data_IF_496057424544
#
_entry.id   IF_496057424544
#
_cell.length_a   1.000
_cell.length_b   1.000
_cell.length_c   1.000
_cell.angle_alpha   90.00
_cell.angle_beta   90.00
_cell.angle_gamma   90.00
#
_symmetry.space_group_name_H-M   'P 1'
#
loop_
_entity.id
_entity.type
_entity.pdbx_description
1 polymer ?
#
# COMPACT_ATOMS: atom_id res chain seq x y z
N UNK A 1 1.86 -17.87 0.40
CA UNK A 1 1.86 -16.39 -0.39
C UNK A 1 3.29 -16.04 -0.39
N UNK A 2 3.12 -14.90 -0.91
CA UNK A 2 4.48 -14.75 -2.16
C UNK A 2 3.96 -13.28 -2.82
N UNK A 3 2.85 -12.58 -2.51
CA UNK A 3 2.37 -11.37 -3.11
C UNK A 3 2.45 -11.00 -5.02
N UNK A 4 2.79 -12.04 -4.92
CA UNK A 4 2.31 -12.05 -7.02
C UNK A 4 1.58 -12.01 -7.48
N UNK A 5 0.37 -12.66 -7.13
CA UNK A 5 -1.42 -12.47 -7.88
C UNK A 5 -2.21 -11.05 -7.44
N UNK A 6 -2.25 -10.66 -6.51
CA UNK A 6 -2.88 -9.60 -6.33
C UNK A 6 -4.16 -10.09 -5.47
N UNK A 7 -5.00 -11.31 -5.23
CA UNK A 7 -5.99 -11.64 -5.09
C UNK A 7 -5.85 -11.02 -3.77
N UNK A 8 -5.31 -11.07 -3.12
CA UNK A 8 -5.22 -10.40 -1.25
C UNK A 8 -5.45 -8.68 -1.26
N UNK A 9 -5.53 -8.61 -2.33
CA UNK A 9 -5.28 -6.89 -2.31
C UNK A 9 -6.19 -6.02 -1.36
N UNK A 10 -5.82 -5.41 -0.45
CA UNK A 10 -6.49 -4.56 0.33
C UNK A 10 -6.05 -3.02 0.35
N UNK A 11 -6.75 -1.85 0.46
CA UNK A 11 -6.23 -0.17 0.58
C UNK A 11 -6.15 0.16 2.14
N UNK A 12 -5.09 0.84 2.27
CA UNK A 12 -4.94 1.46 3.04
C UNK A 12 -4.81 2.97 2.91
N UNK A 13 -5.79 3.65 3.69
CA UNK A 13 -5.25 5.29 3.47
C UNK A 13 -4.76 5.84 4.78
N UNK A 14 -4.39 6.88 4.09
CA UNK A 14 -2.99 7.11 5.17
C UNK A 14 -2.96 8.97 5.14
N UNK A 15 -2.78 9.03 6.46
CA UNK A 15 -2.80 11.00 6.66
C UNK A 15 -0.93 11.34 5.48
N UNK A 16 -1.59 12.21 4.54
CA UNK A 16 -0.59 13.08 4.10
C UNK A 16 -0.67 14.11 3.79
N UNK A 17 0.21 14.91 4.92
CA UNK A 17 -0.61 16.98 4.18
C UNK A 17 -1.55 17.25 4.28
N UNK A 18 -2.19 16.81 5.41
CA UNK A 18 -3.66 17.19 5.42
C UNK A 18 -4.44 16.77 4.73
N UNK A 19 -4.22 15.56 3.93
CA UNK A 19 -5.18 14.88 3.06
C UNK A 19 -5.09 13.03 3.26
N UNK A 20 -6.50 12.70 2.51
CA UNK A 20 -6.04 11.16 3.03
C UNK A 20 -5.54 10.75 1.12
N UNK A 21 -4.56 9.93 1.17
CA UNK A 21 -3.69 9.08 0.53
C UNK A 21 -3.96 7.59 0.14
N UNK A 22 -4.63 6.90 -1.04
CA UNK A 22 -5.00 5.23 -0.53
C UNK A 22 -4.36 4.84 -1.62
N UNK A 23 -3.63 3.54 -1.04
CA UNK A 23 -2.52 2.46 -1.66
C UNK A 23 -3.23 1.23 -1.67
N UNK A 24 -3.31 0.10 -2.62
CA UNK A 24 -2.87 -0.80 -3.16
C UNK A 24 -2.13 -1.27 -1.76
N UNK A 25 -1.86 -2.29 -1.44
CA UNK A 25 -1.28 -3.35 -1.21
C UNK A 25 -1.60 -5.09 -0.97
N UNK A 26 -0.46 -5.89 -0.94
CA UNK A 26 -0.96 -7.13 -1.03
C UNK A 26 -0.51 -7.60 0.64
N UNK A 27 -2.07 -7.89 1.11
CA UNK A 27 -2.53 -8.07 2.60
C UNK A 27 -1.78 -9.76 3.00
N UNK A 28 -1.29 -10.30 2.28
CA UNK A 28 -0.71 -12.08 2.23
C UNK A 28 1.22 -11.48 2.57
N UNK A 29 1.65 -10.35 2.66
CA UNK A 29 2.36 -10.34 2.83
C UNK A 29 2.83 -9.08 3.66
N UNK A 30 2.05 -8.15 3.93
CA UNK A 30 2.10 -7.29 5.20
C UNK A 30 1.66 -7.77 6.13
N UNK A 31 2.55 -7.09 7.38
CA UNK A 31 2.89 -7.38 8.48
C UNK A 31 1.67 -6.30 9.10
N UNK A 32 0.62 -6.59 10.28
CA UNK A 32 0.10 -6.56 11.20
C UNK A 32 0.54 -5.11 11.33
N UNK A 33 1.57 -5.01 11.73
CA UNK A 33 2.43 -3.88 12.34
C UNK A 33 2.24 -2.70 11.57
N UNK A 34 2.29 -3.07 10.09
CA UNK A 34 2.10 -1.67 9.48
C UNK A 34 1.23 -0.62 9.10
N UNK A 35 0.15 -1.46 10.10
CA UNK A 35 -1.75 -0.98 10.02
C UNK A 35 -1.30 0.80 10.90
N UNK A 36 -1.06 0.08 11.80
CA UNK A 36 -0.46 1.80 12.63
C UNK A 36 -1.01 3.02 12.03
N UNK A 37 -1.70 3.89 12.38
CA UNK A 37 -1.94 5.27 12.31
C UNK A 37 -2.28 5.46 10.48
N UNK A 38 -3.10 3.90 10.31
CA UNK A 38 -3.92 3.98 9.17
C UNK A 38 -5.14 3.18 9.04
N UNK A 39 -6.11 3.71 8.13
CA UNK A 39 -7.36 3.16 7.94
C UNK A 39 -7.16 2.15 7.01
N UNK A 40 -7.53 0.65 7.65
CA UNK A 40 -7.51 -0.44 6.42
C UNK A 40 -9.05 -0.90 5.78
N UNK A 41 -9.03 -0.62 4.47
CA UNK A 41 -10.44 -1.36 3.77
C UNK A 41 -10.08 -2.57 3.50
N UNK A 42 -11.47 -2.93 3.19
CA UNK A 42 -11.51 -4.42 2.71
C UNK A 42 -12.32 -4.31 1.31
N UNK A 43 -13.06 -5.46 0.62
CA UNK A 43 -13.58 -5.34 -0.27
C UNK A 43 -15.06 -5.26 0.06
N UNK A 44 -15.15 -5.52 1.21
CA UNK A 44 -16.44 -5.67 2.12
C UNK A 44 -17.12 -4.31 2.33
N UNK A 45 -15.84 -3.14 2.79
CA UNK A 45 -16.34 -1.96 3.16
C UNK A 45 -16.85 -1.27 2.07
N UNK A 46 -16.86 -2.13 0.87
CA UNK A 46 -17.22 -0.91 -0.47
C UNK A 46 -18.68 -0.80 -0.46
N UNK A 47 -19.09 -1.87 -0.20
CA UNK A 47 -20.84 -1.93 -0.22
C UNK A 47 -21.78 -0.67 0.70
N UNK A 48 -22.14 0.26 0.15
CA UNK A 48 -22.61 1.54 0.03
C UNK A 48 -23.77 0.67 1.73
N UNK A 49 -24.11 1.76 2.78
CA UNK A 49 -24.85 1.75 3.61
C UNK A 49 -26.24 1.25 3.14
N UNK A 50 -26.83 1.32 2.51
CA UNK A 50 -27.85 0.89 1.42
C UNK A 50 -28.56 -0.14 0.65
N UNK A 51 -27.12 -0.76 0.81
CA UNK A 51 -27.01 -2.28 -0.30
C UNK A 51 -26.33 -2.39 -1.36
N UNK A 52 -26.43 -0.75 -2.23
CA UNK A 52 -25.69 -0.23 -3.11
C UNK A 52 -24.38 -0.60 -3.69
N UNK A 53 -24.11 -0.94 -4.73
CA UNK A 53 -22.90 -1.49 -5.22
C UNK A 53 -21.95 -0.06 -5.56
N UNK A 54 -20.79 -0.03 -4.76
CA UNK A 54 -19.70 1.15 -4.99
C UNK A 54 -19.43 1.01 -6.76
N UNK A 55 -19.12 2.35 -7.37
CA UNK A 55 -19.18 2.64 -8.77
C UNK A 55 -17.88 1.39 -9.45
N UNK A 56 -17.16 1.12 -8.51
CA UNK A 56 -15.84 0.30 -8.93
C UNK A 56 -16.51 -1.14 -8.83
N UNK A 57 -17.51 -1.32 -8.02
CA UNK A 57 -18.17 -3.22 -7.92
C UNK A 57 -18.85 -3.06 -9.16
N UNK A 58 -19.85 -2.24 -9.39
CA UNK A 58 -20.55 -1.64 -10.12
C UNK A 58 -19.94 -1.85 -11.59
N UNK A 59 -19.23 -1.29 -12.10
CA UNK A 59 -18.10 -1.60 -13.36
C UNK A 59 -17.75 -2.59 -13.58
N UNK A 60 -16.97 -3.59 -12.58
CA UNK A 60 -16.94 -5.05 -12.67
C UNK A 60 -17.97 -5.59 -12.95
N UNK A 61 -19.79 -5.78 -12.35
CA UNK A 61 -20.98 -6.29 -13.03
C UNK A 61 -20.80 -5.80 -14.64
N UNK A 62 -21.10 -4.82 -14.49
CA UNK A 62 -21.91 -4.18 -15.75
C UNK A 62 -20.86 -4.64 -17.01
N UNK A 63 -19.53 -5.12 -16.58
CA UNK A 63 -18.40 -5.21 -17.93
C UNK A 63 -17.85 -6.63 -18.24
N UNK A 64 -18.66 -7.88 -16.84
CA UNK A 64 -18.42 -8.70 -16.98
C UNK A 64 -16.94 -8.90 -16.64
N UNK A 65 -16.56 -7.76 -15.53
CA UNK A 65 -15.05 -8.12 -15.18
C UNK A 65 -14.69 -9.40 -14.48
N UNK A 66 -15.65 -10.73 -14.46
CA UNK A 66 -15.48 -11.79 -13.63
C UNK A 66 -16.12 -12.94 -13.96
N UNK A 67 -15.20 -13.92 -14.07
CA UNK A 67 -15.53 -15.36 -14.26
C UNK A 67 -15.62 -16.25 -13.06
N UNK A 68 -14.80 -16.70 -12.58
CA UNK A 68 -14.58 -17.48 -11.59
C UNK A 68 -14.65 -17.14 -10.49
N UNK A 69 -14.48 -15.72 -10.25
CA UNK A 69 -14.48 -14.65 -8.88
C UNK A 69 -13.30 -14.64 -8.27
N UNK A 70 -12.35 -15.50 -8.29
CA UNK A 70 -11.20 -15.79 -6.96
C UNK A 70 -10.59 -14.16 -7.11
N UNK A 71 -9.71 -13.61 -8.20
CA UNK A 71 -9.25 -12.43 -8.42
C UNK A 71 -10.03 -11.36 -8.29
N UNK A 72 -11.63 -11.67 -8.22
CA UNK A 72 -12.03 -10.46 -8.35
C UNK A 72 -11.89 -9.04 -6.87
N UNK A 73 -12.10 -9.69 -5.98
CA UNK A 73 -12.22 -9.01 -4.89
C UNK A 73 -10.66 -7.89 -4.74
N UNK A 74 -9.20 -8.77 -5.45
CA UNK A 74 -8.17 -7.53 -5.39
C UNK A 74 -7.93 -6.64 -6.82
N UNK A 75 -8.90 -6.83 -7.90
CA UNK A 75 -8.72 -6.32 -9.36
C UNK A 75 -10.20 -5.07 -8.02
N UNK A 76 -11.03 -5.62 -7.52
CA UNK A 76 -12.01 -4.50 -7.45
C UNK A 76 -11.17 -3.52 -6.44
N UNK A 77 -10.44 -3.85 -4.77
CA UNK A 77 -9.27 -3.15 -4.62
C UNK A 77 -8.46 -2.40 -4.77
N UNK A 78 -7.69 -2.58 -5.98
CA UNK A 78 -7.12 -1.97 -7.20
C UNK A 78 -7.26 -0.70 -7.88
N UNK A 79 -8.67 -0.89 -8.53
CA UNK A 79 -9.37 -0.08 -8.93
C UNK A 79 -9.82 0.94 -8.03
N UNK A 80 -10.11 0.50 -6.71
CA UNK A 80 -10.78 1.63 -6.05
C UNK A 80 -9.53 2.29 -5.65
N UNK A 81 -8.10 1.88 -5.48
CA UNK A 81 -7.19 3.17 -5.29
C UNK A 81 -7.13 3.77 -6.33
N UNK A 82 -7.39 3.62 -7.02
CA UNK A 82 -7.20 4.20 -8.39
C UNK A 82 -8.01 5.39 -8.32
N UNK A 83 -9.49 4.96 -8.35
CA UNK A 83 -10.22 5.48 -8.23
C UNK A 83 -10.41 6.86 -7.01
N UNK A 84 -9.90 6.61 -5.90
CA UNK A 84 -9.76 7.57 -4.84
C UNK A 84 -8.17 8.43 -5.15
N UNK A 85 -7.13 8.23 -6.02
CA UNK A 85 -6.09 8.70 -6.38
C UNK A 85 -6.02 9.87 -7.64
N UNK A 86 -6.73 9.38 -8.64
CA UNK A 86 -6.83 9.93 -9.85
C UNK A 86 -7.46 10.75 -10.47
N UNK A 87 -7.65 11.22 -10.69
CA UNK A 87 -8.63 12.49 -11.79
C UNK A 87 -8.63 12.12 -13.32
N UNK A 88 -7.71 11.51 -13.74
CA UNK A 88 -7.78 10.79 -14.97
C UNK A 88 -7.79 9.30 -15.26
N UNK A 89 -8.13 8.74 -16.56
CA UNK A 89 -8.17 7.40 -16.06
C UNK A 89 -7.50 6.92 -17.48
N UNK A 90 -6.27 7.75 -18.15
CA UNK A 90 -5.64 6.81 -19.57
C UNK A 90 -5.50 5.14 -19.32
N UNK A 91 -4.92 4.83 -20.20
CA UNK A 91 -4.62 3.28 -20.44
C UNK A 91 -3.52 3.19 -19.99
N UNK A 92 -2.37 3.74 -19.68
CA UNK A 92 -1.21 3.82 -18.90
C UNK A 92 -1.59 3.53 -17.24
N UNK A 93 -2.14 4.34 -16.77
CA UNK A 93 -2.40 4.55 -15.36
C UNK A 93 -3.50 3.41 -14.89
N UNK A 94 -4.66 2.94 -15.92
CA UNK A 94 -5.09 1.89 -15.37
C UNK A 94 -4.25 0.40 -15.54
N UNK A 95 -3.78 0.36 -16.58
CA UNK A 95 -2.22 -0.65 -16.62
C UNK A 95 -1.56 -0.88 -15.50
N UNK A 96 -0.64 0.27 -15.16
CA UNK A 96 -0.05 0.81 -13.43
C UNK A 96 -0.88 0.02 -12.64
N UNK A 97 -2.26 0.78 -12.71
CA UNK A 97 -3.06 0.43 -11.04
C UNK A 97 -3.31 -1.19 -10.94
N UNK A 98 -3.41 -2.16 -12.29
CA UNK A 98 -3.88 -3.22 -12.05
C UNK A 98 -2.90 -4.64 -12.06
N UNK A 99 -1.36 -3.65 -12.25
CA UNK A 99 -0.36 -4.71 -12.75
C UNK A 99 0.34 -5.70 -11.77
N UNK A 100 -0.25 -5.40 -10.11
CA UNK A 100 -0.23 -6.39 -9.13
C UNK A 100 -1.22 -6.98 -9.19
N UNK A 101 -2.22 -7.36 -9.83
CA UNK A 101 -3.20 -8.59 -10.23
C UNK A 101 -3.55 -9.34 -11.07
N UNK A 102 -3.59 -10.64 -11.26
CA UNK A 102 -3.23 -11.67 -12.06
C UNK A 102 -5.22 -12.32 -12.37
N UNK A 103 -5.24 -12.56 -13.70
CA UNK A 103 -6.38 -13.01 -14.00
C UNK A 103 -6.07 -14.13 -15.00
N UNK A 104 -6.83 -15.30 -14.29
CA UNK A 104 -6.50 -16.43 -15.78
C UNK A 104 -7.76 -17.03 -16.72
N UNK A 105 -8.79 -15.68 -16.28
CA UNK A 105 -10.46 -16.76 -16.84
C UNK A 105 -10.69 -15.35 -18.02
N UNK A 106 -10.57 -14.30 -17.59
CA UNK A 106 -11.41 -13.10 -18.39
C UNK A 106 -10.36 -12.29 -19.74
N UNK A 107 -9.15 -12.73 -19.99
CA UNK A 107 -8.27 -11.92 -21.00
C UNK A 107 -7.82 -10.49 -20.58
N UNK A 108 -8.37 -10.14 -19.41
CA UNK A 108 -7.81 -8.46 -18.30
C UNK A 108 -9.04 -7.57 -19.04
N UNK A 109 -9.44 -7.84 -20.74
CA UNK A 109 -10.23 -6.65 -21.69
C UNK A 109 -11.31 -5.94 -20.72
N UNK A 110 -12.37 -7.19 -20.44
CA UNK A 110 -13.27 -6.78 -19.59
C UNK A 110 -13.14 -6.03 -18.04
N UNK A 111 -11.78 -6.46 -17.74
CA UNK A 111 -11.43 -5.28 -16.43
C UNK A 111 -11.20 -4.36 -16.71
N UNK A 112 -10.39 -4.31 -17.82
CA UNK A 112 -9.75 -2.58 -18.30
C UNK A 112 -11.02 -2.10 -18.76
N UNK A 113 -11.66 -2.93 -19.46
CA UNK A 113 -13.21 -1.57 -19.80
C UNK A 113 -13.95 -1.25 -18.86
N UNK A 114 -14.51 -2.17 -17.94
CA UNK A 114 -14.29 -1.55 -16.39
C UNK A 114 -14.05 -0.18 -15.67
N UNK A 115 -12.96 -0.37 -15.52
CA UNK A 115 -11.69 0.69 -15.35
C UNK A 115 -11.80 1.77 -16.14
N UNK A 116 -11.90 1.88 -18.21
CA UNK A 116 -12.65 3.03 -18.12
C UNK A 116 -13.66 3.85 -18.24
N UNK A 117 -14.78 2.95 -17.68
CA UNK A 117 -15.93 3.43 -17.43
C UNK A 117 -16.00 4.25 -16.42
N UNK A 118 -15.41 3.96 -15.32
CA UNK A 118 -15.03 4.85 -14.17
C UNK A 118 -14.60 6.28 -14.23
N UNK A 119 -14.77 6.70 -16.06
CA UNK A 119 -13.75 8.24 -15.74
C UNK A 119 -15.00 9.47 -15.43
N UNK A 120 -16.02 8.75 -16.02
CA UNK A 120 -17.12 9.98 -16.24
C UNK A 120 -18.12 9.86 -14.67
N UNK A 121 -17.86 8.73 -13.53
CA UNK A 121 -18.89 8.15 -12.39
C UNK A 121 -17.98 8.63 -11.62
N UNK A 122 -17.48 9.80 -11.06
CA UNK A 122 -16.90 10.69 -9.73
C UNK A 122 -18.28 10.82 -8.74
N UNK A 123 -18.57 9.41 -8.04
CA UNK A 123 -19.47 10.09 -7.00
C UNK A 123 -18.84 10.31 -5.87
N UNK A 124 -20.45 11.09 -5.09
CA UNK A 124 -19.67 11.47 -3.33
C UNK A 124 -19.99 10.09 -2.59
N UNK A 125 -18.99 8.64 -2.71
CA UNK A 125 -19.19 8.04 -1.93
C UNK A 125 -18.98 7.80 -0.37
N UNK A 126 -19.25 6.85 0.47
CA UNK A 126 -19.07 7.01 1.82
C UNK A 126 -17.90 7.25 2.22
N UNK A 127 -16.68 7.18 1.63
CA UNK A 127 -15.49 7.37 2.16
C UNK A 127 -15.17 8.95 1.82
N UNK A 128 -15.86 9.51 1.01
CA UNK A 128 -15.33 11.04 0.65
C UNK A 128 -16.59 11.64 1.63
N UNK A 129 -17.43 11.16 1.99
CA UNK A 129 -18.78 10.98 3.04
C UNK A 129 -18.02 11.77 4.37
N UNK A 130 -17.39 10.49 5.14
CA UNK A 130 -16.43 10.30 5.94
C UNK A 130 -14.99 11.07 6.45
N UNK A 131 -14.70 11.50 5.16
CA UNK A 131 -13.20 11.71 5.05
C UNK A 131 -13.17 12.88 6.25
N UNK A 132 -13.68 13.69 6.57
CA UNK A 132 -13.24 14.93 7.46
C UNK A 132 -13.38 14.13 9.09
N UNK A 133 -14.21 13.24 9.01
CA UNK A 133 -14.51 12.32 10.54
C UNK A 133 -13.06 11.46 10.41
N UNK A 134 -13.01 10.85 9.32
CA UNK A 134 -11.31 9.91 9.15
C UNK A 134 -10.21 10.63 9.53
N UNK A 135 -10.19 12.26 8.84
CA UNK A 135 -8.98 12.47 9.37
C UNK A 135 -8.71 12.66 10.38
N UNK A 136 -10.00 13.19 11.14
CA UNK A 136 -9.94 14.04 12.35
C UNK A 136 -9.58 12.30 13.64
N UNK A 137 -9.88 11.57 12.94
CA UNK A 137 -9.29 10.04 13.93
C UNK A 137 -8.19 9.42 13.71
N UNK A 138 -7.77 10.03 12.48
CA UNK A 138 -5.99 9.30 12.24
C UNK A 138 -5.35 10.45 12.72
N UNK A 139 -5.64 11.79 12.96
CA UNK A 139 -4.81 12.97 13.68
C UNK A 139 -4.56 12.83 15.39
N UNK A 140 -5.58 12.20 16.08
CA UNK A 140 -5.68 11.75 17.44
C UNK A 140 -4.81 10.96 17.65
N UNK A 141 -4.39 9.88 16.42
CA UNK A 141 -3.64 8.73 16.74
C UNK A 141 -2.22 9.61 17.20
N UNK A 142 -1.45 9.27 18.03
CA UNK A 142 -0.13 9.75 18.56
C UNK A 142 0.72 9.03 17.88
N UNK A 143 2.34 10.05 17.43
CA UNK A 143 3.04 9.30 16.84
C UNK A 143 4.19 8.90 17.51
N UNK A 144 3.92 7.58 18.57
CA UNK A 144 4.91 7.42 19.46
C UNK A 144 5.85 6.29 19.28
N UNK A 145 6.65 5.81 20.07
CA UNK A 145 7.09 4.67 19.95
C UNK A 145 6.39 3.47 20.30
N UNK A 146 6.40 2.44 19.64
CA UNK A 146 5.67 0.90 19.84
C UNK A 146 6.94 -0.04 20.45
N UNK A 147 6.39 -0.74 21.36
CA UNK A 147 7.37 -1.71 21.60
C UNK A 147 5.93 -2.92 22.34
N UNK A 148 6.41 -3.72 21.75
CA UNK A 148 5.35 -5.22 21.88
C UNK A 148 6.22 -6.35 22.15
N UNK A 149 6.02 -6.99 23.35
CA UNK A 149 6.72 -7.99 23.62
C UNK A 149 5.70 -9.18 23.89
N UNK A 150 5.65 -10.98 23.30
CA UNK A 150 4.82 -11.69 23.69
C UNK A 150 6.32 -12.81 23.03
N UNK A 151 6.08 -13.60 24.47
CA UNK A 151 6.98 -14.91 24.60
C UNK A 151 8.03 -14.02 24.06
N UNK A 152 8.95 -15.15 23.29
CA UNK A 152 10.67 -14.79 22.59
C UNK A 152 10.21 -13.76 21.61
N UNK A 153 8.96 -13.08 21.00
CA UNK A 153 9.03 -12.41 19.79
C UNK A 153 8.63 -10.88 20.18
N UNK A 154 9.77 -10.01 19.69
CA UNK A 154 9.68 -8.80 20.05
C UNK A 154 9.89 -7.62 19.06
N UNK A 155 8.41 -6.79 19.27
CA UNK A 155 8.47 -5.33 17.79
C UNK A 155 8.87 -4.73 18.25
N UNK A 156 9.56 -3.69 17.62
CA UNK A 156 10.14 -2.21 18.19
C UNK A 156 9.03 -1.32 16.91
N UNK A 157 8.49 -0.40 16.96
CA UNK A 157 9.03 0.84 16.02
C UNK A 157 9.02 2.54 16.53
N UNK A 158 10.99 2.44 16.87
CA UNK A 158 11.39 3.89 17.12
C UNK A 158 10.54 4.92 15.86
N UNK A 159 10.50 6.12 16.53
CA UNK A 159 10.09 7.07 15.96
C UNK A 159 11.22 8.32 15.43
N UNK A 160 12.43 7.54 16.07
CA UNK A 160 13.84 8.69 15.59
C UNK A 160 15.05 7.77 15.41
N UNK A 161 16.20 7.92 14.85
CA UNK A 161 17.65 7.48 14.90
C UNK A 161 18.36 7.06 16.17
N UNK A 162 17.70 7.90 17.01
CA UNK A 162 18.41 7.74 18.29
C UNK A 162 17.98 6.27 19.51
N UNK A 163 16.34 6.15 18.76
CA UNK A 163 15.89 5.43 19.90
C UNK A 163 16.14 3.70 19.25
N UNK A 164 16.61 4.19 17.25
CA UNK A 164 16.55 3.06 16.77
C UNK A 164 18.09 2.77 16.98
N UNK A 165 19.41 3.49 17.17
CA UNK A 165 20.33 3.18 17.40
C UNK A 165 20.64 2.10 18.92
N UNK A 166 19.53 2.59 20.18
CA UNK A 166 19.46 1.82 21.29
C UNK A 166 18.86 0.84 21.55
N UNK A 167 17.75 0.31 20.30
CA UNK A 167 17.38 -1.01 20.04
C UNK A 167 18.40 -1.94 19.30
N UNK A 168 19.02 -1.43 18.60
CA UNK A 168 19.99 -2.13 17.61
C UNK A 168 21.00 -2.06 18.41
N UNK A 169 21.36 -2.05 19.71
CA UNK A 169 22.40 -2.07 20.65
C UNK A 169 22.30 -3.30 21.60
N UNK A 170 20.52 -3.33 21.72
CA UNK A 170 20.21 -4.08 22.96
C UNK A 170 19.83 -5.54 21.93
N UNK A 171 19.23 -5.16 20.73
CA UNK A 171 19.09 -6.37 19.57
C UNK A 171 19.68 -6.65 18.78
N UNK A 172 21.10 -6.90 18.84
CA UNK A 172 21.93 -6.92 17.47
C UNK A 172 21.72 -7.46 15.83
N UNK A 173 20.94 -8.44 16.32
CA UNK A 173 20.45 -9.62 15.81
C UNK A 173 19.32 -9.21 15.22
N UNK A 174 17.90 -8.42 15.64
CA UNK A 174 16.95 -7.75 15.28
C UNK A 174 16.49 -7.59 13.16
N UNK A 175 15.72 -8.21 12.54
CA UNK A 175 15.08 -7.66 11.72
C UNK A 175 14.70 -6.59 11.03
N UNK A 176 15.37 -5.91 10.09
CA UNK A 176 14.70 -4.10 9.95
C UNK A 176 13.73 -4.35 8.81
N UNK A 177 12.85 -3.83 9.37
CA UNK A 177 11.56 -4.11 8.40
C UNK A 177 11.23 -2.38 7.54
N UNK A 178 11.31 -2.18 6.22
CA UNK A 178 11.25 -0.91 6.13
C UNK A 178 9.08 -1.42 5.20
N UNK A 179 9.51 -1.97 3.95
CA UNK A 179 8.75 -2.40 2.69
C UNK A 179 8.51 -3.39 3.26
N UNK A 180 8.76 -4.48 3.83
CA UNK A 180 8.84 -5.77 4.42
C UNK A 180 8.69 -6.89 2.91
N UNK A 181 8.38 -6.43 1.67
CA UNK A 181 8.10 -8.03 0.85
C UNK A 181 8.96 -9.05 0.55
N UNK A 182 10.15 -8.61 1.14
CA UNK A 182 11.14 -9.64 1.04
C UNK A 182 11.21 -10.65 2.16
N UNK A 183 11.39 -9.58 3.17
CA UNK A 183 11.56 -10.24 4.79
C UNK A 183 10.25 -11.05 5.04
N UNK A 184 8.84 -10.61 4.62
CA UNK A 184 7.66 -11.79 4.60
C UNK A 184 7.66 -13.06 4.29
N UNK A 185 8.73 -12.88 3.27
CA UNK A 185 8.88 -14.45 2.81
C UNK A 185 9.32 -15.48 3.45
N UNK A 186 10.37 -14.96 4.35
CA UNK A 186 10.99 -15.93 5.61
C UNK A 186 9.75 -16.43 6.46
N UNK A 187 8.84 -15.79 6.63
CA UNK A 187 7.63 -16.34 7.14
C UNK A 187 6.90 -17.15 6.39
N UNK A 188 5.98 -16.52 5.01
CA UNK A 188 5.26 -17.28 4.42
C UNK A 188 5.75 -18.22 3.32
N UNK A 189 6.60 -18.44 3.02
CA UNK A 189 7.53 -19.38 1.91
C UNK A 189 8.60 -20.44 2.95
N UNK A 190 9.62 -19.80 3.44
CA UNK A 190 10.85 -20.40 4.45
C UNK A 190 9.44 -20.74 5.53
N UNK A 191 8.47 -20.42 6.18
CA UNK A 191 8.18 -20.60 7.67
C UNK A 191 9.11 -20.91 8.65
N UNK A 192 9.93 -19.98 8.97
CA UNK A 192 10.60 -19.40 9.34
C UNK A 192 10.36 -18.24 10.30
N UNK A 193 10.06 -18.51 11.70
CA UNK A 193 9.83 -17.55 12.91
C UNK A 193 10.97 -16.28 12.99
N UNK A 194 10.16 -14.80 12.96
CA UNK A 194 10.99 -13.57 13.33
C UNK A 194 11.03 -13.30 14.59
N UNK A 195 12.18 -13.45 15.14
CA UNK A 195 12.14 -13.01 16.87
C UNK A 195 11.95 -11.89 17.54
N UNK A 196 12.86 -10.78 16.91
CA UNK A 196 12.82 -9.50 16.62
C UNK A 196 12.77 -8.39 15.81
N UNK A 197 11.36 -8.03 15.40
CA UNK A 197 11.28 -7.05 14.16
C UNK A 197 11.38 -5.59 14.29
N UNK A 198 12.38 -4.54 14.14
CA UNK A 198 12.38 -3.24 14.23
C UNK A 198 11.66 -2.41 12.48
N UNK A 199 10.26 -1.83 12.89
CA UNK A 199 10.01 -0.89 11.75
C UNK A 199 10.32 0.47 11.86
N UNK A 200 10.97 0.33 10.37
CA UNK A 200 11.68 1.76 10.35
C UNK A 200 11.06 3.18 9.94
N UNK A 201 9.54 2.41 9.12
CA UNK A 201 8.97 3.30 8.24
C UNK A 201 8.41 4.87 9.15
N UNK A 202 8.55 4.36 10.63
CA UNK A 202 7.99 5.74 11.70
C UNK A 202 8.98 6.69 12.21
N UNK A 203 10.20 6.33 11.20
CA UNK A 203 11.41 7.65 11.49
C UNK A 203 11.40 8.11 10.11
N UNK A 204 11.20 9.57 10.30
CA UNK A 204 10.76 10.54 9.37
C UNK A 204 12.40 10.98 8.79
N UNK A 205 13.51 11.07 9.86
CA UNK A 205 14.62 11.21 9.17
C UNK A 205 15.00 10.22 8.27
N UNK A 206 14.69 9.32 7.72
CA UNK A 206 15.52 8.08 7.08
C UNK A 206 14.42 8.06 5.93
N UNK A 207 13.50 9.45 5.25
CA UNK A 207 12.39 9.13 4.16
C UNK A 207 12.89 10.24 3.89
N UNK A 208 13.96 10.43 2.86
CA UNK A 208 14.30 11.73 2.12
C UNK A 208 14.88 10.84 1.02
N UNK A 209 15.04 12.47 -0.15
CA UNK A 209 15.70 12.21 -1.24
C UNK A 209 16.67 13.64 -1.19
N UNK A 210 17.92 13.50 -1.60
CA UNK A 210 18.59 14.68 -1.34
C UNK A 210 19.74 15.11 -2.55
N UNK A 211 19.97 15.55 -3.89
CA UNK A 211 20.82 15.66 -4.80
C UNK A 211 22.17 16.35 -3.95
N UNK A 212 23.06 15.44 -4.09
CA UNK A 212 24.32 16.26 -3.40
C UNK A 212 25.29 16.18 -5.02
N UNK A 213 26.24 17.18 -4.91
CA UNK A 213 26.98 17.54 -6.40
C UNK A 213 27.25 16.28 -7.41
N UNK A 214 27.35 15.14 -6.23
CA UNK A 214 28.01 13.68 -7.76
C UNK A 214 27.13 12.64 -7.27
N UNK A 215 26.06 12.79 -6.25
CA UNK A 215 25.46 10.99 -6.07
C UNK A 215 24.12 11.75 -5.16
N UNK A 216 23.50 10.98 -5.63
CA UNK A 216 21.63 11.26 -5.05
C UNK A 216 21.31 10.15 -3.74
N UNK A 217 21.49 11.13 -2.28
CA UNK A 217 21.52 10.56 -1.30
C UNK A 217 20.06 10.05 -0.98
N UNK A 218 19.30 8.94 -1.15
CA UNK A 218 17.99 8.67 -0.96
C UNK A 218 18.21 7.55 0.72
N UNK A 219 17.28 7.92 1.52
CA UNK A 219 17.11 7.50 3.46
C UNK A 219 16.31 6.19 2.78
N UNK A 220 17.04 5.36 3.84
CA UNK A 220 16.44 3.94 3.55
C UNK A 220 15.00 3.36 3.47
N UNK A 221 14.13 4.10 4.24
CA UNK A 221 12.65 4.11 4.09
C UNK A 221 11.84 4.68 3.23
N UNK A 222 12.88 5.65 2.10
CA UNK A 222 11.94 5.81 1.07
C UNK A 222 11.78 4.83 -0.04
N UNK A 223 10.23 4.65 -0.38
CA UNK A 223 9.49 3.89 -1.13
C UNK A 223 10.20 4.12 -3.15
N UNK A 224 10.54 3.27 -3.42
CA UNK A 224 11.08 3.00 -4.61
C UNK A 224 9.92 4.01 -5.72
N UNK A 225 8.65 3.66 -5.41
CA UNK A 225 7.90 4.71 -6.59
C UNK A 225 8.16 6.39 -6.34
N UNK A 226 8.84 6.73 -5.05
CA UNK A 226 9.08 8.13 -4.90
C UNK A 226 10.31 8.50 -5.21
N UNK A 227 11.43 7.20 -5.54
CA UNK A 227 12.41 7.99 -6.64
C UNK A 227 12.34 7.73 -8.06
N UNK A 228 11.34 7.39 -8.32
CA UNK A 228 10.96 7.14 -9.93
C UNK A 228 10.81 8.32 -10.78
N UNK A 229 10.38 9.62 -10.17
CA UNK A 229 9.43 10.99 -10.70
C UNK A 229 11.52 11.21 -10.70
N UNK A 230 12.04 11.49 -9.34
CA UNK A 230 13.27 12.35 -9.08
C UNK A 230 14.22 11.75 -10.07
N UNK A 231 14.64 10.35 -9.99
CA UNK A 231 15.58 10.01 -10.95
C UNK A 231 15.65 9.83 -12.61
N UNK A 232 14.16 9.98 -12.67
CA UNK A 232 14.19 9.68 -14.30
C UNK A 232 14.63 10.51 -15.26
N UNK A 233 14.84 11.89 -14.69
CA UNK A 233 15.99 12.82 -15.24
C UNK A 233 17.23 12.39 -15.50
N UNK A 234 17.61 11.83 -14.52
CA UNK A 234 19.51 11.55 -14.12
C UNK A 234 19.59 10.15 -14.81
N UNK A 235 18.81 9.28 -14.51
CA UNK A 235 19.10 8.27 -14.77
C UNK A 235 17.68 7.00 -15.57
N UNK A 236 17.16 7.56 -16.73
CA UNK A 236 15.93 6.87 -17.45
C UNK A 236 15.88 5.47 -17.79
N UNK A 237 16.88 4.71 -17.84
CA UNK A 237 17.03 3.43 -18.02
C UNK A 237 17.05 2.70 -16.71
N UNK A 238 17.45 3.04 -15.31
CA UNK A 238 17.57 2.71 -14.12
C UNK A 238 15.56 2.73 -13.87
N UNK A 239 15.10 3.70 -13.81
CA UNK A 239 13.80 3.77 -14.26
C UNK A 239 12.54 3.68 -14.47
N UNK A 240 13.11 2.89 -15.63
CA UNK A 240 12.22 1.48 -16.33
C UNK A 240 12.59 0.36 -15.60
N UNK A 241 13.14 0.18 -14.73
CA UNK A 241 13.05 -1.15 -13.91
C UNK A 241 12.18 -0.95 -12.95
N UNK A 242 12.13 -0.02 -12.26
CA UNK A 242 11.13 0.86 -11.31
C UNK A 242 9.77 0.51 -11.65
N UNK A 243 9.69 0.61 -12.67
CA UNK A 243 8.18 0.18 -13.39
C UNK A 243 7.81 -1.07 -13.40
#
# INVERSE_FOLDING_TARGET
AEGGCGACTVVLAELKKNTLTYKAINACISFVTILQGKQLILVEDLLNNNGSLHPVQKAMVDYHGSQCGFCTPGFVMSLFAMYKQNSSYDENIIKESLAGNLCRCTGYRPIIDAAKSLKNNKILDQFEKSKQQTLKLLKKIKHTSINISNNNKKYFAPINIKELKKILKNYPNSKLLSGGTDLSLTVTKERKDLDTLIYMNSISELNYIKNKNAFIEIGATTPLIAIESYIKKYYPDFTKILK
#
